data_IF_166156791901
#
_entry.id   IF_166156791901
#
_cell.length_a   1.000
_cell.length_b   1.000
_cell.length_c   1.000
_cell.angle_alpha   90.00
_cell.angle_beta   90.00
_cell.angle_gamma   90.00
#
_symmetry.space_group_name_H-M   'P 1'
#
loop_
_entity.id
_entity.type
_entity.pdbx_description
1 polymer ?
#
# COMPACT_ATOMS: atom_id res chain seq x y z
N UNK A 1 2.23 -9.88 -8.84
CA UNK A 1 2.16 -8.91 -10.01
C UNK A 1 3.51 -9.13 -11.02
N UNK A 2 4.60 -9.62 -10.50
CA UNK A 2 5.89 -9.73 -11.45
C UNK A 2 5.36 -10.93 -12.81
N UNK A 3 4.70 -11.68 -12.48
CA UNK A 3 4.77 -12.96 -13.01
C UNK A 3 3.03 -12.78 -14.32
N UNK A 4 2.23 -11.71 -13.72
CA UNK A 4 1.29 -11.08 -14.88
C UNK A 4 1.23 -9.94 -16.39
N UNK A 5 2.63 -9.47 -15.47
CA UNK A 5 3.00 -7.94 -16.45
C UNK A 5 3.91 -8.71 -17.97
N UNK A 6 4.39 -9.80 -17.92
CA UNK A 6 4.70 -9.99 -19.43
C UNK A 6 3.72 -10.86 -20.10
N UNK A 7 2.50 -11.50 -19.62
CA UNK A 7 1.43 -11.82 -20.66
C UNK A 7 0.73 -10.84 -20.83
N UNK A 8 0.10 -9.22 -20.61
CA UNK A 8 -0.13 -8.65 -20.63
C UNK A 8 0.48 -7.74 -21.61
N UNK A 9 2.18 -7.49 -21.38
CA UNK A 9 2.44 -6.82 -22.61
C UNK A 9 2.66 -7.51 -23.87
N UNK A 10 2.19 -9.28 -23.80
CA UNK A 10 2.45 -9.70 -25.37
C UNK A 10 0.84 -9.89 -25.40
N UNK A 11 0.00 -9.80 -24.99
CA UNK A 11 -1.61 -9.92 -25.21
C UNK A 11 -2.43 -8.69 -24.92
N UNK A 12 -1.89 -6.62 -25.43
CA UNK A 12 -3.01 -6.09 -25.13
C UNK A 12 -4.38 -6.13 -25.31
N UNK A 13 -5.01 -6.70 -26.28
CA UNK A 13 -6.11 -6.63 -26.82
C UNK A 13 -7.14 -7.56 -26.39
N UNK A 14 -6.79 -8.53 -24.86
CA UNK A 14 -7.80 -9.64 -24.04
C UNK A 14 -8.24 -8.96 -22.91
N UNK A 15 -9.83 -8.40 -23.12
CA UNK A 15 -10.26 -8.00 -22.08
C UNK A 15 -10.41 -8.71 -20.30
N UNK A 16 -10.57 -10.15 -20.82
CA UNK A 16 -10.45 -11.22 -19.86
C UNK A 16 -9.21 -10.38 -18.62
N UNK A 17 -7.70 -11.33 -19.40
CA UNK A 17 -7.09 -10.56 -18.63
C UNK A 17 -6.74 -9.23 -17.75
N UNK A 18 -7.16 -8.27 -18.39
CA UNK A 18 -7.56 -7.24 -17.68
C UNK A 18 -8.37 -6.81 -16.78
N UNK A 19 -9.27 -7.20 -16.91
CA UNK A 19 -10.41 -7.71 -15.41
C UNK A 19 -9.84 -7.81 -14.37
N UNK A 20 -9.14 -9.33 -14.61
CA UNK A 20 -8.46 -9.82 -13.58
C UNK A 20 -7.31 -8.89 -12.85
N UNK A 21 -6.40 -8.68 -13.62
CA UNK A 21 -5.73 -7.95 -12.66
C UNK A 21 -6.56 -6.18 -12.46
N UNK A 22 -7.25 -5.79 -13.06
CA UNK A 22 -8.22 -5.02 -12.09
C UNK A 22 -8.28 -5.18 -10.55
N UNK A 23 -9.21 -6.03 -10.46
CA UNK A 23 -9.59 -6.85 -9.57
C UNK A 23 -8.63 -7.52 -8.61
N UNK A 24 -7.40 -8.00 -8.90
CA UNK A 24 -6.16 -8.24 -8.36
C UNK A 24 -5.34 -7.05 -7.36
N UNK A 25 -5.24 -5.72 -8.15
CA UNK A 25 -4.70 -4.18 -7.80
C UNK A 25 -5.67 -3.89 -6.94
N UNK A 26 -6.89 -3.81 -6.89
CA UNK A 26 -8.17 -3.73 -6.02
C UNK A 26 -7.63 -4.24 -4.48
N UNK A 27 -7.66 -5.34 -4.58
CA UNK A 27 -7.35 -6.41 -3.61
C UNK A 27 -5.96 -5.92 -3.08
N UNK A 28 -4.65 -5.83 -3.53
CA UNK A 28 -3.41 -5.47 -2.74
C UNK A 28 -3.81 -4.13 -2.04
N UNK A 29 -4.77 -3.24 -3.36
CA UNK A 29 -4.19 -1.44 -2.68
C UNK A 29 -5.34 -1.75 -1.34
N UNK A 30 -6.64 -2.49 -1.06
CA UNK A 30 -7.08 -2.80 -0.13
C UNK A 30 -6.16 -3.09 1.55
N UNK A 31 -5.53 -4.33 0.63
CA UNK A 31 -4.14 -5.04 2.03
C UNK A 31 -3.45 -3.82 2.28
N UNK A 32 -2.57 -3.21 1.37
CA UNK A 32 -2.05 -2.39 1.71
C UNK A 32 -2.19 -1.37 2.14
N UNK A 33 -3.59 -0.59 2.18
CA UNK A 33 -4.02 0.52 3.09
C UNK A 33 -4.08 0.21 4.42
N UNK A 34 -4.67 -1.42 4.30
CA UNK A 34 -5.37 -1.69 5.99
C UNK A 34 -3.67 -1.78 6.36
N UNK A 35 -3.25 -2.63 6.19
CA UNK A 35 -1.41 -2.69 7.05
C UNK A 35 -0.95 -1.61 7.29
N UNK A 36 -0.77 -0.86 5.78
CA UNK A 36 -0.30 0.66 6.32
C UNK A 36 -1.07 1.79 7.67
N UNK A 37 -2.13 1.03 7.77
CA UNK A 37 -3.26 2.26 8.79
C UNK A 37 -2.72 1.30 10.66
N UNK A 38 -2.53 -0.23 9.72
CA UNK A 38 -2.05 -0.80 11.45
C UNK A 38 -0.42 -0.31 12.03
N UNK A 39 0.37 -0.29 10.66
CA UNK A 39 1.62 -0.36 11.27
C UNK A 39 1.57 1.59 11.72
N UNK A 40 0.50 2.49 10.89
CA UNK A 40 0.76 3.98 11.32
C UNK A 40 0.25 4.11 12.66
N UNK A 41 -0.90 3.17 13.11
CA UNK A 41 -1.30 3.02 14.54
C UNK A 41 -0.40 2.50 15.73
N UNK A 42 0.69 1.37 15.36
CA UNK A 42 1.92 1.30 16.03
C UNK A 42 3.23 2.32 16.46
N UNK A 43 3.25 2.72 15.20
CA UNK A 43 3.85 3.90 15.50
C UNK A 43 3.71 5.11 16.26
N UNK A 44 2.74 5.08 15.95
CA UNK A 44 1.73 6.32 16.91
C UNK A 44 1.69 5.99 18.47
N UNK A 45 1.54 4.97 18.54
CA UNK A 45 1.58 4.36 20.40
C UNK A 45 3.40 4.36 20.81
N UNK A 46 4.10 4.16 19.34
CA UNK A 46 5.62 4.05 19.59
C UNK A 46 5.89 5.17 19.96
N UNK A 47 5.38 6.86 19.88
CA UNK A 47 5.88 8.19 19.63
C UNK A 47 5.56 8.75 20.67
N UNK A 48 4.55 8.71 21.17
CA UNK A 48 3.38 9.03 22.43
C UNK A 48 2.89 8.45 23.60
N UNK A 49 3.43 6.84 22.80
CA UNK A 49 2.52 5.78 24.47
C UNK A 49 1.15 6.22 24.71
N UNK A 50 0.80 5.39 25.78
CA UNK A 50 -0.42 5.12 26.26
C UNK A 50 -0.52 4.33 27.81
N UNK A 51 -0.53 5.32 29.01
CA UNK A 51 0.21 5.34 29.70
C UNK A 51 -1.39 4.26 30.72
N UNK A 52 -2.36 4.48 29.86
CA UNK A 52 -3.80 3.94 30.43
C UNK A 52 -3.29 1.80 30.10
N UNK A 53 -2.98 1.76 29.30
CA UNK A 53 -2.25 0.22 28.42
C UNK A 53 -0.68 0.35 28.85
N UNK A 54 -0.35 0.50 29.83
CA UNK A 54 0.70 0.97 30.12
C UNK A 54 1.87 0.61 28.79
N UNK A 55 1.38 1.19 27.89
CA UNK A 55 2.47 1.69 26.60
C UNK A 55 3.83 2.81 26.44
N UNK A 56 4.97 2.16 26.59
CA UNK A 56 5.80 3.21 26.71
C UNK A 56 6.23 3.91 25.21
N UNK A 57 6.68 5.00 25.65
CA UNK A 57 7.47 5.52 24.25
C UNK A 57 8.21 4.48 23.62
N UNK A 58 8.74 3.97 22.84
CA UNK A 58 9.75 3.17 22.58
C UNK A 58 10.83 4.22 21.62
N UNK A 59 10.23 5.22 21.15
CA UNK A 59 10.98 5.95 20.33
C UNK A 59 12.08 6.86 20.88
N UNK A 60 11.56 7.22 21.95
CA UNK A 60 12.53 7.83 22.71
C UNK A 60 13.52 7.33 22.79
N UNK A 61 13.93 5.72 23.01
CA UNK A 61 15.02 5.00 23.40
C UNK A 61 16.02 4.67 22.50
N UNK A 62 14.89 4.82 20.68
CA UNK A 62 15.85 4.15 19.73
C UNK A 62 15.26 4.79 18.78
N UNK A 63 15.55 6.26 18.33
CA UNK A 63 15.01 7.40 17.57
C UNK A 63 15.43 6.57 16.12
N UNK A 64 17.20 5.95 15.80
CA UNK A 64 16.96 5.62 14.23
C UNK A 64 16.12 4.48 14.16
N UNK A 65 15.99 3.36 14.48
CA UNK A 65 14.95 2.55 14.53
C UNK A 65 13.30 3.01 14.04
N UNK A 66 13.12 4.18 15.00
CA UNK A 66 11.92 5.26 15.24
C UNK A 66 11.79 5.77 13.54
N UNK A 67 12.69 6.75 13.22
CA UNK A 67 12.73 6.92 11.90
C UNK A 67 12.77 6.29 10.54
N UNK A 68 13.50 5.32 10.81
CA UNK A 68 13.70 4.39 10.02
C UNK A 68 11.86 3.49 9.38
N UNK A 69 11.50 2.84 10.49
CA UNK A 69 9.88 3.02 10.76
C UNK A 69 8.74 3.68 10.22
N UNK A 70 8.99 4.74 10.25
CA UNK A 70 7.88 5.97 10.47
C UNK A 70 8.12 6.27 8.76
N UNK A 71 9.16 6.17 8.36
CA UNK A 71 9.44 6.38 6.77
C UNK A 71 9.15 5.64 5.77
N UNK A 72 9.23 4.08 6.54
CA UNK A 72 8.63 2.73 5.84
C UNK A 72 7.13 3.15 5.72
N UNK A 73 6.80 3.67 6.64
CA UNK A 73 4.75 3.53 6.82
C UNK A 73 4.60 4.48 5.76
N UNK A 74 5.08 5.93 6.01
CA UNK A 74 4.98 6.96 4.90
C UNK A 74 5.11 6.73 3.26
N UNK A 75 6.36 5.73 3.30
CA UNK A 75 6.73 5.49 1.81
C UNK A 75 5.34 4.14 1.09
N UNK A 76 4.49 3.44 2.49
CA UNK A 76 3.85 2.82 2.52
C UNK A 76 2.54 3.28 1.71
N UNK A 77 1.81 4.56 2.29
CA UNK A 77 0.96 5.39 2.19
C UNK A 77 0.80 6.02 0.32
N UNK A 78 2.52 5.97 0.14
CA UNK A 78 2.77 6.92 -1.20
C UNK A 78 2.58 5.62 -2.22
N UNK A 79 2.86 4.33 -1.94
CA UNK A 79 2.58 3.60 -2.31
C UNK A 79 0.90 3.17 -2.86
N UNK A 80 0.37 3.37 -1.46
CA UNK A 80 -0.99 3.10 -1.97
C UNK A 80 -1.80 4.27 -2.68
N UNK A 81 -1.20 5.50 -2.93
CA UNK A 81 -1.62 6.44 -4.08
C UNK A 81 -1.25 6.32 -5.16
N UNK A 82 0.28 5.87 -5.30
CA UNK A 82 0.49 5.21 -6.74
C UNK A 82 -0.44 4.32 -7.29
N UNK A 83 -0.85 3.23 -6.26
CA UNK A 83 -1.87 2.05 -6.88
C UNK A 83 -2.74 2.38 -7.39
N UNK A 84 -3.80 3.90 -6.54
CA UNK A 84 -4.82 4.38 -7.37
C UNK A 84 -5.15 4.79 -8.33
N UNK A 85 -4.11 5.76 -8.31
CA UNK A 85 -3.27 6.22 -10.01
C UNK A 85 -3.30 5.31 -10.76
N UNK A 86 -2.63 4.21 -10.59
CA UNK A 86 -2.54 3.47 -11.71
C UNK A 86 -4.07 2.55 -11.94
N UNK A 87 -4.67 1.92 -11.43
CA UNK A 87 -5.80 1.46 -11.36
C UNK A 87 -6.96 2.50 -11.97
N UNK A 88 -7.15 3.66 -11.90
CA UNK A 88 -8.14 4.36 -12.19
C UNK A 88 -7.76 4.89 -13.53
N UNK A 89 -5.78 4.85 -14.10
CA UNK A 89 -5.53 5.02 -15.12
C UNK A 89 -5.76 3.81 -16.47
N UNK A 90 -5.88 2.58 -15.54
CA UNK A 90 -5.97 1.24 -16.52
C UNK A 90 -7.99 1.20 -16.69
N UNK A 91 -8.42 1.53 -15.76
CA UNK A 91 -9.80 1.49 -16.11
C UNK A 91 -10.47 2.43 -16.74
N UNK A 92 -9.52 3.64 -17.30
CA UNK A 92 -10.23 4.42 -18.47
C UNK A 92 -9.09 4.40 -19.37
N UNK A 93 -8.34 3.44 -19.43
CA UNK A 93 -8.00 2.95 -20.45
C UNK A 93 -8.99 1.84 -21.14
N UNK A 94 -9.42 1.10 -20.65
CA UNK A 94 -10.63 -0.20 -20.94
C UNK A 94 -11.99 0.75 -21.42
N UNK A 95 -12.46 1.49 -20.48
CA UNK A 95 -13.58 2.47 -20.94
C UNK A 95 -13.13 2.92 -22.51
N UNK A 96 -12.49 3.28 -23.18
CA UNK A 96 -12.06 4.31 -24.52
C UNK A 96 -11.99 3.13 -25.61
N UNK A 97 -11.99 1.86 -25.21
CA UNK A 97 -12.53 0.74 -26.18
C UNK A 97 -14.00 0.40 -26.54
#
# INVERSE_FOLDING_TARGET
>A
MIALLPFTIIRPHATGPRLFLIILDTVFLTLATASAASAAAIVYLAHNGNQDTNWLAICNQFGDFCAQTSGAVVSSFITVVVLVLLIVMSALAIGKH
#
